data_IF_828551215767
#
_entry.id   IF_828551215767
#
_cell.length_a   1.000
_cell.length_b   1.000
_cell.length_c   1.000
_cell.angle_alpha   90.00
_cell.angle_beta   90.00
_cell.angle_gamma   90.00
#
_symmetry.space_group_name_H-M   'P 1'
#
loop_
_entity.id
_entity.type
_entity.pdbx_description
1 polymer ?
#
# COMPACT_ATOMS: atom_id res chain seq x y z
N UNK A 1 -1.55 -2.37 17.03
CA UNK A 1 -2.40 -0.58 16.27
C UNK A 1 -1.42 0.13 17.24
N UNK A 2 -0.19 1.03 16.41
CA UNK A 2 0.27 2.60 16.77
C UNK A 2 0.07 3.40 15.93
N UNK A 3 0.69 4.83 16.24
CA UNK A 3 0.77 5.52 16.09
C UNK A 3 2.45 6.00 15.41
N UNK A 4 2.81 5.94 14.04
CA UNK A 4 3.63 6.32 13.94
C UNK A 4 4.56 7.62 14.47
N UNK A 5 6.10 6.78 14.76
CA UNK A 5 6.72 8.19 15.96
C UNK A 5 6.88 9.07 14.92
N UNK A 6 7.22 9.12 13.44
CA UNK A 6 7.61 10.08 12.49
C UNK A 6 5.90 10.65 11.89
N UNK A 7 5.46 11.62 12.27
CA UNK A 7 4.42 12.44 11.37
C UNK A 7 4.29 13.59 10.59
N UNK A 8 4.07 13.93 9.78
CA UNK A 8 4.02 15.44 8.81
C UNK A 8 3.57 16.39 10.18
N UNK A 9 4.33 17.87 10.50
CA UNK A 9 3.64 18.34 10.97
C UNK A 9 3.59 19.80 10.44
N UNK A 10 2.19 20.65 10.43
CA UNK A 10 1.83 21.36 10.14
C UNK A 10 1.38 22.93 10.64
N UNK A 11 2.13 23.87 10.21
CA UNK A 11 1.78 25.11 10.76
C UNK A 11 0.90 25.68 10.72
N UNK A 12 -0.33 26.31 11.08
CA UNK A 12 -0.97 27.01 10.99
C UNK A 12 -1.04 27.96 11.66
N UNK A 13 -1.22 29.19 11.06
CA UNK A 13 -1.23 30.54 12.27
C UNK A 13 -0.46 30.60 13.31
N UNK A 14 0.52 30.05 13.13
CA UNK A 14 2.27 29.58 14.32
C UNK A 14 1.27 28.62 15.18
N UNK A 15 0.53 27.58 15.41
CA UNK A 15 0.35 26.56 15.69
C UNK A 15 0.48 25.42 14.99
N UNK A 16 1.53 24.21 15.67
CA UNK A 16 1.83 23.14 14.97
C UNK A 16 0.64 21.92 15.57
N UNK A 17 0.42 20.82 14.18
CA UNK A 17 -0.68 20.01 14.29
C UNK A 17 -0.19 19.25 13.79
N UNK A 18 -0.11 17.89 14.04
CA UNK A 18 0.51 16.74 13.91
C UNK A 18 -0.63 15.99 12.74
N UNK A 19 -0.32 15.26 11.82
CA UNK A 19 -1.22 14.81 11.28
C UNK A 19 -0.65 13.41 11.22
N UNK A 20 -1.52 12.87 12.00
CA UNK A 20 -0.82 11.15 12.74
C UNK A 20 -1.22 10.23 11.50
N UNK A 21 -0.76 9.60 11.03
CA UNK A 21 -0.41 8.54 10.23
C UNK A 21 -0.35 7.44 11.09
N UNK A 22 -0.54 6.28 11.43
CA UNK A 22 -0.47 4.97 12.01
C UNK A 22 -0.59 3.47 11.10
N UNK A 23 -0.68 1.94 12.02
CA UNK A 23 -0.79 1.20 11.59
C UNK A 23 -2.01 0.38 12.63
N UNK A 24 -2.47 -0.65 11.78
CA UNK A 24 -3.53 -2.05 12.52
C UNK A 24 -3.03 -3.28 12.24
N UNK A 25 -2.92 -4.21 13.47
CA UNK A 25 -2.60 -4.93 12.59
C UNK A 25 -3.99 -6.06 13.66
N UNK A 26 -3.65 -7.49 12.98
CA UNK A 26 -4.68 -8.17 13.78
C UNK A 26 -4.29 -9.95 12.72
N UNK A 27 -3.91 -10.53 14.51
CA UNK A 27 -3.66 -11.96 13.97
C UNK A 27 -4.67 -13.20 13.67
N UNK A 28 -4.71 -13.34 12.13
CA UNK A 28 -5.87 -13.99 11.75
C UNK A 28 -5.80 -15.48 11.83
N UNK A 29 -6.72 -16.37 12.01
CA UNK A 29 -6.80 -17.77 11.95
C UNK A 29 -8.15 -18.29 11.00
N UNK A 30 -7.82 -18.62 9.95
CA UNK A 30 -8.91 -19.16 8.89
C UNK A 30 -8.47 -20.25 8.73
N UNK A 31 -9.66 -21.35 9.11
CA UNK A 31 -8.99 -22.88 8.89
C UNK A 31 -7.55 -23.62 9.23
N UNK A 32 -6.46 -23.65 8.44
CA UNK A 32 -5.37 -23.96 8.92
C UNK A 32 -4.36 -23.04 8.43
N UNK A 33 -5.09 -21.97 8.04
CA UNK A 33 -4.05 -20.85 8.03
C UNK A 33 -3.66 -19.96 9.04
N UNK A 34 -2.51 -19.33 9.49
CA UNK A 34 -2.35 -18.36 10.54
C UNK A 34 -1.53 -17.51 9.68
N UNK A 35 -2.01 -16.21 10.27
CA UNK A 35 -0.96 -15.09 10.21
C UNK A 35 -1.34 -13.96 9.83
N UNK A 36 -0.20 -12.72 10.28
CA UNK A 36 -0.55 -11.32 10.31
C UNK A 36 -1.19 -10.71 9.13
N UNK A 37 -2.51 -10.07 9.70
CA UNK A 37 -2.77 -9.42 8.41
C UNK A 37 -2.90 -7.61 8.98
N UNK A 38 -2.09 -6.52 8.05
CA UNK A 38 -1.61 -5.50 8.64
C UNK A 38 -2.41 -4.23 7.38
N UNK A 39 -3.01 -3.33 8.27
CA UNK A 39 -3.10 -2.13 7.13
C UNK A 39 -2.67 -1.02 7.95
N UNK A 40 -1.79 -0.08 6.47
CA UNK A 40 -1.76 1.08 6.91
C UNK A 40 -2.04 2.00 5.61
N UNK A 41 -1.77 3.75 6.30
CA UNK A 41 -1.71 4.46 4.95
C UNK A 41 -0.86 5.48 5.34
N UNK A 42 0.51 5.36 4.39
CA UNK A 42 2.03 6.12 4.42
C UNK A 42 1.77 7.42 4.31
N UNK A 43 2.52 8.25 4.94
CA UNK A 43 2.48 9.70 4.23
C UNK A 43 2.40 10.21 3.30
N UNK A 44 1.87 11.29 2.47
CA UNK A 44 1.40 11.15 1.04
C UNK A 44 2.39 12.57 0.66
N UNK A 45 2.62 13.54 1.31
CA UNK A 45 3.49 14.61 0.82
C UNK A 45 4.69 14.70 1.15
N UNK A 46 5.52 13.85 2.35
CA UNK A 46 6.72 13.86 2.03
C UNK A 46 7.14 12.35 1.75
N UNK A 47 8.00 11.96 1.08
CA UNK A 47 8.50 10.71 0.75
C UNK A 47 9.51 10.59 1.77
N UNK A 48 10.72 11.18 2.39
CA UNK A 48 11.38 11.12 3.97
C UNK A 48 10.63 10.44 5.12
N UNK A 49 9.08 11.14 5.41
CA UNK A 49 8.52 10.74 6.06
C UNK A 49 7.89 9.07 5.77
N UNK A 50 7.02 8.88 4.75
CA UNK A 50 6.91 7.91 4.21
C UNK A 50 7.70 6.73 4.58
N UNK A 51 9.06 7.22 3.96
CA UNK A 51 10.55 6.01 4.30
C UNK A 51 10.46 5.87 6.04
N UNK A 52 10.39 6.62 6.49
CA UNK A 52 10.63 6.20 8.31
C UNK A 52 9.68 5.94 8.73
N UNK A 53 8.13 6.04 8.29
CA UNK A 53 7.00 4.78 8.85
C UNK A 53 7.12 3.64 8.09
N UNK A 54 7.65 3.36 6.93
CA UNK A 54 8.42 1.84 6.33
C UNK A 54 8.48 1.45 7.09
N UNK A 55 9.90 1.47 7.40
CA UNK A 55 10.80 1.41 8.32
C UNK A 55 10.19 1.09 9.73
N UNK A 56 9.53 1.72 10.51
CA UNK A 56 8.83 1.14 11.59
C UNK A 56 7.78 0.22 11.42
N UNK A 57 7.16 0.35 10.50
CA UNK A 57 5.77 -0.64 10.66
C UNK A 57 6.78 -1.78 9.99
N UNK A 58 7.57 -1.77 9.60
CA UNK A 58 8.16 -3.24 9.11
C UNK A 58 9.10 -3.93 10.25
N UNK A 59 9.73 -2.99 10.98
CA UNK A 59 10.20 -3.82 12.30
C UNK A 59 8.91 -4.00 13.44
N UNK A 60 8.36 -3.10 13.57
CA UNK A 60 7.10 -2.84 14.38
C UNK A 60 6.30 -4.40 14.01
N UNK A 61 5.53 -4.30 12.67
CA UNK A 61 4.00 -5.23 12.18
C UNK A 61 4.57 -6.19 12.02
N UNK A 62 5.89 -6.80 11.59
CA UNK A 62 6.39 -8.26 11.10
C UNK A 62 6.46 -8.86 12.13
N UNK A 63 5.85 -9.94 12.07
CA UNK A 63 5.26 -10.94 13.18
C UNK A 63 6.71 -12.07 12.98
N UNK A 64 6.96 -12.33 13.69
CA UNK A 64 8.50 -13.50 14.16
C UNK A 64 7.99 -14.86 13.70
N UNK A 65 6.70 -15.03 14.11
CA UNK A 65 6.02 -16.21 14.41
C UNK A 65 5.03 -17.18 13.35
N UNK A 66 5.18 -15.86 12.33
CA UNK A 66 3.39 -16.36 11.26
C UNK A 66 4.22 -15.74 9.88
N UNK A 67 3.40 -16.02 8.81
CA UNK A 67 3.56 -14.99 7.75
C UNK A 67 2.90 -13.94 8.30
N UNK A 68 3.45 -12.50 7.41
CA UNK A 68 2.59 -11.40 7.73
C UNK A 68 2.37 -11.09 5.98
N UNK A 69 0.79 -10.66 5.85
CA UNK A 69 0.48 -10.01 4.66
C UNK A 69 0.11 -8.79 5.30
N UNK A 70 0.52 -7.63 4.12
CA UNK A 70 0.23 -6.26 4.98
C UNK A 70 -0.17 -5.28 3.57
N UNK A 71 -1.23 -4.64 4.10
CA UNK A 71 -1.99 -4.10 2.86
C UNK A 71 -2.03 -2.15 2.80
N UNK A 72 -1.61 -1.46 2.20
CA UNK A 72 -1.63 0.05 2.50
C UNK A 72 -1.70 0.74 0.80
N UNK A 73 -2.54 1.76 1.23
CA UNK A 73 -1.88 3.34 0.83
C UNK A 73 -0.52 3.62 1.23
N UNK A 74 0.13 3.38 0.44
CA UNK A 74 1.24 3.40 0.45
C UNK A 74 2.54 4.69 0.06
N UNK A 75 1.15 5.37 -0.81
CA UNK A 75 1.80 7.15 -1.46
C UNK A 75 3.10 6.63 -1.67
N UNK A 76 3.65 5.55 -2.64
CA UNK A 76 5.15 5.62 -2.50
C UNK A 76 5.25 4.41 -3.66
N UNK A 77 4.76 5.28 -5.11
CA UNK A 77 4.56 4.41 -6.40
C UNK A 77 6.10 4.00 -7.41
N UNK A 78 6.22 2.78 -7.31
CA UNK A 78 7.50 2.38 -7.60
C UNK A 78 7.86 2.13 -8.87
N UNK A 79 7.27 3.23 -9.99
CA UNK A 79 8.20 3.80 -11.14
C UNK A 79 8.49 4.98 -10.88
N UNK A 80 8.00 5.95 -9.62
CA UNK A 80 8.24 7.45 -9.38
C UNK A 80 10.04 7.71 -8.81
N UNK A 81 10.50 7.79 -9.95
CA UNK A 81 12.24 8.18 -9.26
C UNK A 81 12.01 9.77 -9.05
N UNK A 82 11.02 10.83 -8.72
CA UNK A 82 10.95 11.85 -8.62
C UNK A 82 11.56 12.52 -7.10
N UNK A 83 12.05 13.39 -6.96
CA UNK A 83 12.35 14.05 -5.74
C UNK A 83 11.23 15.46 -5.78
N UNK A 84 10.60 15.45 -4.52
CA UNK A 84 9.93 16.50 -3.84
C UNK A 84 11.05 17.77 -3.50
N UNK A 85 10.32 18.95 -3.88
CA UNK A 85 11.86 19.65 -3.13
C UNK A 85 11.99 19.89 -1.64
N UNK A 86 10.98 19.36 -1.09
CA UNK A 86 10.89 19.23 0.31
C UNK A 86 11.63 17.72 0.87
N UNK A 87 11.74 16.80 -0.03
CA UNK A 87 12.58 15.21 0.37
C UNK A 87 14.02 15.08 -0.10
N UNK A 88 14.63 14.43 0.64
CA UNK A 88 15.91 14.12 0.05
C UNK A 88 15.95 12.23 -0.58
N UNK A 89 14.95 11.39 -0.89
CA UNK A 89 14.14 10.30 -1.05
C UNK A 89 13.70 10.16 -2.34
N UNK A 90 14.00 9.56 -3.25
CA UNK A 90 12.65 9.23 -4.15
C UNK A 90 11.27 8.92 -3.76
N UNK A 91 10.08 9.72 -4.69
CA UNK A 91 9.03 8.75 -4.11
C UNK A 91 8.41 7.40 -4.00
N UNK A 92 9.88 6.76 -4.50
CA UNK A 92 9.58 5.41 -4.51
C UNK A 92 10.19 4.54 -3.41
N UNK A 93 10.91 5.47 -2.32
CA UNK A 93 11.84 4.63 -1.47
C UNK A 93 11.06 3.80 -0.58
N UNK A 94 9.85 4.50 -0.14
CA UNK A 94 8.65 3.55 0.90
C UNK A 94 9.23 1.74 0.32
N UNK A 95 8.31 2.17 -1.00
CA UNK A 95 8.47 0.44 -1.66
C UNK A 95 9.75 -0.15 -1.72
N UNK A 96 10.59 0.27 -2.24
CA UNK A 96 12.21 0.06 -2.32
C UNK A 96 12.68 -0.56 -0.74
N UNK A 97 12.27 0.13 -0.21
CA UNK A 97 12.71 -0.46 1.66
C UNK A 97 11.58 -1.84 1.99
N UNK A 98 10.51 -1.65 1.37
CA UNK A 98 9.63 -2.37 1.97
C UNK A 98 9.73 -3.73 1.47
N UNK A 99 10.61 -3.59 -0.06
CA UNK A 99 10.50 -4.95 -1.22
C UNK A 99 11.96 -5.34 -0.98
N UNK A 100 13.06 -4.37 -0.71
CA UNK A 100 14.41 -4.58 -0.50
C UNK A 100 14.45 -5.18 1.20
N UNK A 101 14.84 -4.56 1.97
CA UNK A 101 15.33 -4.44 3.28
C UNK A 101 14.11 -5.32 4.10
N UNK A 102 13.07 -4.98 4.05
CA UNK A 102 11.83 -5.66 4.42
C UNK A 102 11.56 -7.07 4.21
N UNK A 103 12.21 -7.52 3.08
CA UNK A 103 12.02 -8.81 2.42
C UNK A 103 10.74 -9.41 2.27
N UNK A 104 9.74 -8.16 2.16
CA UNK A 104 8.23 -8.36 1.65
C UNK A 104 8.42 -8.54 0.00
N UNK A 105 7.22 -9.63 -0.69
CA UNK A 105 7.19 -9.82 -2.05
C UNK A 105 5.90 -8.82 -2.04
N UNK A 106 5.79 -7.98 -3.38
CA UNK A 106 5.05 -7.34 -3.58
C UNK A 106 4.08 -8.66 -4.94
N UNK A 107 2.74 -8.77 -4.05
CA UNK A 107 2.38 -9.67 -4.82
C UNK A 107 1.51 -9.59 -6.04
N UNK A 108 1.06 -8.10 -6.31
CA UNK A 108 0.60 -8.07 -8.00
C UNK A 108 1.93 -8.09 -8.57
N UNK A 109 3.08 -8.05 -8.14
CA UNK A 109 4.09 -7.77 -9.03
C UNK A 109 4.42 -9.85 -9.38
N UNK A 110 4.16 -10.63 -8.15
CA UNK A 110 4.50 -12.23 -8.21
C UNK A 110 3.38 -12.59 -9.06
N UNK A 111 2.18 -12.08 -9.37
CA UNK A 111 1.08 -12.45 -9.80
C UNK A 111 1.80 -12.70 -11.81
N UNK A 112 2.27 -11.79 -12.38
CA UNK A 112 2.79 -12.13 -13.51
C UNK A 112 2.35 -10.57 -14.25
N UNK A 113 2.12 -10.04 -13.72
CA UNK A 113 1.40 -8.70 -14.31
C UNK A 113 2.22 -7.56 -14.46
N UNK A 114 2.41 -7.03 -15.31
CA UNK A 114 2.96 -5.59 -15.05
C UNK A 114 2.74 -4.73 -14.17
N UNK A 115 3.80 -4.13 -13.39
CA UNK A 115 3.55 -3.78 -12.13
C UNK A 115 5.51 -2.40 -11.89
N UNK A 116 6.31 -2.49 -13.07
CA UNK A 116 7.09 -1.46 -12.77
C UNK A 116 7.07 -0.28 -14.16
N UNK A 117 5.75 -0.56 -14.82
CA UNK A 117 5.79 0.93 -15.80
C UNK A 117 4.17 1.32 -15.08
N UNK A 118 4.11 2.80 -15.67
CA UNK A 118 2.91 3.31 -15.40
C UNK A 118 1.58 2.58 -16.69
N UNK A 119 0.59 3.23 -15.76
CA UNK A 119 -0.98 2.61 -16.19
C UNK A 119 -1.82 1.66 -16.30
N UNK A 120 -2.91 1.73 -16.68
CA UNK A 120 -3.88 0.95 -16.48
C UNK A 120 -3.69 -1.13 -16.55
N UNK A 121 -2.96 -1.36 -16.93
CA UNK A 121 -2.60 -2.64 -17.10
C UNK A 121 -1.81 -2.98 -16.20
N UNK A 122 -0.77 -2.13 -15.70
CA UNK A 122 0.16 -2.06 -14.11
C UNK A 122 -0.19 -1.97 -13.35
N UNK A 123 -1.90 -1.87 -12.51
CA UNK A 123 -2.12 -1.76 -12.02
C UNK A 123 -2.27 -0.52 -11.25
N UNK A 124 -2.46 0.33 -11.55
CA UNK A 124 -2.31 2.00 -11.21
C UNK A 124 -3.84 2.05 -10.60
N UNK A 125 -3.96 2.47 -9.24
CA UNK A 125 -5.10 2.48 -8.23
C UNK A 125 -5.56 3.80 -8.03
N UNK A 126 -4.42 5.14 -8.51
CA UNK A 126 -4.79 6.74 -7.76
C UNK A 126 -4.40 7.51 -9.30
N UNK A 127 -5.40 8.69 -8.92
CA UNK A 127 -4.93 9.66 -9.56
C UNK A 127 -6.11 10.46 -10.22
N UNK A 128 -7.67 9.99 -9.53
CA UNK A 128 -8.54 11.04 -9.92
C UNK A 128 -8.48 12.57 -9.00
N UNK A 129 -9.85 13.14 -9.58
CA UNK A 129 -9.33 14.48 -8.68
C UNK A 129 -10.01 14.56 -7.44
N UNK A 130 -10.06 15.36 -6.42
CA UNK A 130 -10.61 15.52 -4.72
C UNK A 130 -12.20 15.32 -4.97
N UNK A 131 -12.77 15.82 -6.12
CA UNK A 131 -14.15 15.65 -6.29
C UNK A 131 -14.72 14.70 -6.98
N UNK A 132 -13.93 13.57 -6.96
CA UNK A 132 -14.35 12.14 -7.54
C UNK A 132 -15.40 12.29 -8.35
N UNK A 133 -15.51 13.35 -9.84
CA UNK A 133 -16.31 13.54 -10.66
C UNK A 133 -16.13 13.44 -11.73
N UNK A 134 -14.90 12.92 -12.30
CA UNK A 134 -14.21 13.01 -13.79
C UNK A 134 -14.99 11.69 -14.38
N UNK A 135 -14.78 11.97 -15.94
CA UNK A 135 -15.91 11.32 -16.82
C UNK A 135 -14.80 9.78 -16.93
N UNK A 136 -15.76 8.86 -17.54
CA UNK A 136 -14.93 7.84 -17.85
C UNK A 136 -13.81 8.10 -19.54
N UNK A 137 -12.78 7.24 -19.36
CA UNK A 137 -11.87 6.46 -17.82
C UNK A 137 -11.39 7.59 -17.66
N UNK A 138 -11.69 7.51 -15.93
CA UNK A 138 -10.42 8.11 -15.16
C UNK A 138 -9.28 8.20 -15.55
N UNK A 139 -8.58 8.94 -14.93
CA UNK A 139 -7.10 9.63 -14.58
C UNK A 139 -6.07 8.48 -13.80
N UNK A 140 -5.99 7.20 -14.15
CA UNK A 140 -5.51 6.38 -12.90
C UNK A 140 -4.38 5.94 -13.74
N UNK A 141 -3.19 7.09 -12.55
CA UNK A 141 -1.56 7.59 -13.00
C UNK A 141 -0.68 7.06 -11.70
N UNK A 142 -1.08 6.22 -11.03
CA UNK A 142 -0.51 5.70 -9.93
C UNK A 142 -0.59 4.70 -9.33
N UNK A 143 0.21 3.93 -9.20
CA UNK A 143 0.73 2.05 -8.01
C UNK A 143 0.66 2.83 -7.35
N UNK A 144 -0.33 3.29 -5.91
CA UNK A 144 0.59 3.32 -4.40
C UNK A 144 -0.36 2.71 -3.50
N UNK A 145 -1.94 1.88 -3.83
CA UNK A 145 -1.83 0.53 -3.03
C UNK A 145 -1.23 -0.49 -3.46
N UNK A 146 -0.60 -1.14 -2.50
CA UNK A 146 -0.25 -2.71 -2.73
C UNK A 146 -0.79 -3.89 -1.41
N UNK A 147 -0.30 -5.12 -2.00
CA UNK A 147 -0.39 -6.04 -0.77
C UNK A 147 0.42 -6.20 -1.35
N UNK A 148 1.96 -6.72 -0.10
CA UNK A 148 3.06 -7.39 0.04
C UNK A 148 2.61 -8.42 1.43
N UNK A 149 3.39 -9.47 0.82
CA UNK A 149 3.34 -10.86 1.69
C UNK A 149 4.93 -11.06 1.89
N UNK A 150 5.41 -11.96 3.25
CA UNK A 150 6.14 -12.78 3.41
C UNK A 150 5.81 -13.89 4.60
N UNK A 151 6.47 -14.92 4.66
CA UNK A 151 6.32 -15.64 5.59
C UNK A 151 7.20 -15.65 6.55
N UNK A 152 7.16 -16.29 8.01
CA UNK A 152 7.38 -16.32 9.49
C UNK A 152 9.38 -15.69 9.32
N UNK A 153 9.64 -17.54 8.57
CA UNK A 153 11.04 -17.29 7.87
C UNK A 153 12.07 -16.37 7.14
N UNK A 154 10.53 -15.22 5.93
CA UNK A 154 11.30 -14.29 5.13
C UNK A 154 11.16 -14.52 3.71
N UNK A 155 10.73 -16.06 3.39
CA UNK A 155 10.13 -16.60 2.26
C UNK A 155 9.15 -16.20 1.69
N UNK A 156 9.14 -15.60 0.01
CA UNK A 156 8.18 -15.12 -0.92
C UNK A 156 6.88 -16.13 -0.80
N UNK A 157 5.99 -14.87 -0.32
CA UNK A 157 4.16 -15.36 -0.35
C UNK A 157 3.56 -15.24 -2.15
N UNK A 158 3.26 -16.30 -2.60
CA UNK A 158 2.92 -16.20 -4.10
C UNK A 158 1.28 -15.79 -4.23
N UNK A 159 0.71 -15.42 -5.06
CA UNK A 159 -0.21 -15.20 -5.50
C UNK A 159 -1.00 -15.73 -7.04
N UNK A 160 -2.06 -15.91 -7.28
CA UNK A 160 -2.72 -16.96 -8.66
C UNK A 160 -3.65 -16.04 -9.07
N UNK A 161 -3.98 -15.17 -8.26
CA UNK A 161 -5.17 -14.40 -8.69
C UNK A 161 -5.17 -12.85 -8.38
N UNK A 162 -4.96 -11.83 -9.31
CA UNK A 162 -5.24 -10.13 -8.54
C UNK A 162 -5.74 -9.49 -9.28
N UNK A 163 -6.55 -8.79 -9.03
CA UNK A 163 -7.85 -7.33 -9.48
C UNK A 163 -7.83 -6.14 -9.22
N UNK A 164 -7.78 -5.84 -9.75
CA UNK A 164 -7.94 -3.91 -9.14
C UNK A 164 -9.55 -3.32 -9.55
N UNK A 165 -10.45 -3.00 -8.86
CA UNK A 165 -11.74 -3.13 -8.58
C UNK A 165 -12.04 -1.60 -8.20
N UNK A 166 -13.39 -0.71 -8.88
CA UNK A 166 -13.83 0.05 -8.35
C UNK A 166 -12.99 1.43 -9.80
N UNK A 167 -12.63 0.87 -10.72
CA UNK A 167 -11.87 1.31 -12.01
C UNK A 167 -12.23 1.22 -13.30
N UNK A 168 -12.72 -0.36 -13.45
CA UNK A 168 -12.84 -1.07 -14.59
C UNK A 168 -14.53 -0.84 -15.28
N UNK A 169 -14.61 -0.07 -16.21
CA UNK A 169 -16.35 0.32 -16.73
C UNK A 169 -16.83 1.37 -16.07
N UNK A 170 -18.23 1.35 -16.13
CA UNK A 170 -18.40 2.64 -15.49
C UNK A 170 -19.10 2.25 -13.99
N UNK A 171 -18.29 2.16 -12.81
CA UNK A 171 -18.43 2.10 -11.58
C UNK A 171 -18.85 3.04 -10.53
N UNK A 172 -19.28 4.28 -11.13
CA UNK A 172 -19.87 5.25 -10.75
C UNK A 172 -21.11 5.34 -10.32
N UNK A 173 -21.60 6.09 -8.89
CA UNK A 173 -22.59 5.78 -8.47
C UNK A 173 -23.58 6.46 -9.36
N UNK A 174 -24.72 5.98 -10.22
CA UNK A 174 -25.58 6.32 -11.31
C UNK A 174 -26.11 7.30 -10.81
N UNK A 175 -26.98 8.01 -9.64
CA UNK A 175 -27.52 8.64 -9.03
C UNK A 175 -26.94 10.35 -9.28
N UNK A 176 -25.18 10.03 -8.21
CA UNK A 176 -24.47 11.36 -8.52
C UNK A 176 -23.59 11.37 -9.19
N UNK A 177 -23.27 10.28 -10.25
CA UNK A 177 -22.30 10.31 -11.42
C UNK A 177 -20.79 10.28 -10.37
N UNK A 178 -20.78 9.91 -9.47
CA UNK A 178 -19.35 9.97 -8.59
C UNK A 178 -18.57 8.50 -8.81
N UNK A 179 -17.42 8.79 -8.86
CA UNK A 179 -16.39 7.15 -8.29
C UNK A 179 -16.60 6.83 -6.72
N UNK A 180 -16.49 5.50 -6.66
CA UNK A 180 -16.45 4.87 -5.23
C UNK A 180 -15.50 5.67 -3.91
N UNK A 181 -14.26 6.12 -4.39
CA UNK A 181 -13.64 6.82 -4.29
C UNK A 181 -12.52 7.38 -5.29
N UNK A 182 -11.11 8.21 -5.23
CA UNK A 182 -10.05 8.70 -5.97
C UNK A 182 -9.20 7.82 -5.97
N UNK A 183 -9.24 6.46 -5.55
CA UNK A 183 -8.76 5.65 -5.43
C UNK A 183 -9.67 4.34 -6.01
N UNK A 184 -8.95 3.03 -6.98
CA UNK A 184 -8.99 1.71 -6.75
C UNK A 184 -8.81 1.07 -5.74
N UNK A 185 -9.50 -0.27 -5.73
CA UNK A 185 -9.20 -0.98 -4.52
C UNK A 185 -8.19 -2.77 -5.30
N UNK A 186 -7.22 -3.07 -4.48
CA UNK A 186 -6.50 -3.73 -4.36
C UNK A 186 -6.66 -5.28 -4.05
N UNK A 187 -7.33 -6.38 -4.49
CA UNK A 187 -7.77 -7.84 -4.49
C UNK A 187 -6.60 -8.88 -4.44
N UNK A 188 -6.24 -9.54 -3.74
CA UNK A 188 -5.19 -10.48 -4.33
C UNK A 188 -5.18 -11.66 -3.74
N UNK A 189 -5.33 -12.96 -4.34
CA UNK A 189 -5.20 -14.46 -3.57
C UNK A 189 -3.95 -14.67 -3.28
N UNK A 190 -4.04 -14.91 -2.20
CA UNK A 190 -2.72 -15.16 -1.42
C UNK A 190 -2.31 -16.56 -1.52
N UNK A 191 -1.45 -17.16 -1.51
CA UNK A 191 -0.83 -18.32 -1.29
C UNK A 191 -0.12 -18.55 -0.21
N UNK A 192 0.70 -19.88 -0.25
CA UNK A 192 1.83 -20.43 1.10
C UNK A 192 1.23 -19.78 2.41
N UNK A 193 0.38 -19.32 2.87
CA UNK A 193 -0.20 -18.71 4.38
C UNK A 193 -0.90 -20.30 5.06
N UNK A 194 0.37 -21.05 5.04
CA UNK A 194 0.35 -22.61 6.01
C UNK A 194 1.11 -21.88 7.70
N UNK A 195 0.07 -22.39 8.95
CA UNK A 195 0.88 -22.33 10.14
C UNK A 195 1.66 -23.34 10.09
N UNK A 196 3.26 -23.41 10.50
CA UNK A 196 4.19 -24.07 11.34
C UNK A 196 3.60 -24.86 12.51
N UNK A 197 3.16 -26.33 12.00
CA UNK A 197 3.07 -27.38 13.47
C UNK A 197 4.45 -27.49 13.71
N UNK A 198 4.51 -26.21 14.57
CA UNK A 198 5.42 -26.62 16.41
C UNK A 198 4.89 -27.64 16.84
#
# INVERSE_FOLDING_TARGET
QDVYAVNLQVGVAGVDFDFDRGYQWVDVRAGGQRFRFVNTHLEAFSSDIALAQAGELVAEATSPDRGTVFVCDCNSDPVNSSIKPIDHVPHRAAYELITGAGGYTDLWKDSGRPADLPGFDAGDTSGLNETVDEAVPGSWTHRIDMVFGRTADGEALSTDRGQVTGRDGDPRDPTTGLWPSDHAGVVMRVRGLTGHHG
#
